data_IF_033701847660
#
_entry.id   IF_033701847660
#
_cell.length_a   1.000
_cell.length_b   1.000
_cell.length_c   1.000
_cell.angle_alpha   90.00
_cell.angle_beta   90.00
_cell.angle_gamma   90.00
#
_symmetry.space_group_name_H-M   'P 1'
#
loop_
_entity.id
_entity.type
_entity.pdbx_description
1 polymer ?
#
# COMPACT_ATOMS: atom_id res chain seq x y z
N UNK A 1 -14.51 8.05 13.76
CA UNK A 1 -13.41 7.40 13.82
C UNK A 1 -12.65 6.77 12.80
N UNK A 2 -11.30 7.02 13.12
CA UNK A 2 -10.57 6.27 11.86
C UNK A 2 -10.23 4.88 11.99
N UNK A 3 -10.58 4.13 11.03
CA UNK A 3 -9.63 2.84 10.89
C UNK A 3 -8.88 3.04 10.59
N UNK A 4 -7.23 2.31 11.18
CA UNK A 4 -6.67 2.03 10.38
C UNK A 4 -6.47 0.54 9.74
N UNK A 5 -6.08 0.75 8.33
CA UNK A 5 -5.96 -0.88 8.04
C UNK A 5 -4.91 -0.89 7.91
N UNK A 6 -4.32 -2.35 7.94
CA UNK A 6 -2.78 -3.17 7.95
C UNK A 6 -2.86 -3.36 7.05
N UNK A 7 -1.25 -3.71 6.23
CA UNK A 7 -0.88 -4.29 5.35
C UNK A 7 -1.44 -5.74 5.07
N UNK A 8 -1.95 -6.33 4.58
CA UNK A 8 -2.09 -7.78 4.10
C UNK A 8 -0.53 -8.55 3.96
N UNK A 9 0.33 -8.08 3.94
CA UNK A 9 1.42 -8.69 3.82
C UNK A 9 2.36 -8.29 5.00
N UNK A 10 2.11 -7.28 6.24
CA UNK A 10 2.82 -7.47 7.04
C UNK A 10 2.06 -6.81 8.29
N UNK A 11 2.81 -5.96 9.14
CA UNK A 11 2.07 -5.57 10.33
C UNK A 11 2.08 -4.06 9.78
N UNK A 12 3.14 -3.27 8.95
CA UNK A 12 2.55 -1.57 8.82
C UNK A 12 1.09 -1.11 8.20
N UNK A 13 1.11 -0.03 8.50
CA UNK A 13 -0.36 0.32 8.28
C UNK A 13 -0.32 0.41 6.46
N UNK A 14 -1.55 0.50 5.89
CA UNK A 14 -1.65 0.09 4.41
C UNK A 14 -2.02 1.64 3.91
N UNK A 15 -1.44 1.56 3.24
CA UNK A 15 -1.19 2.88 2.27
C UNK A 15 -2.58 2.80 1.07
N UNK A 16 -2.53 1.87 -0.08
CA UNK A 16 -3.97 1.74 -0.44
C UNK A 16 -4.63 0.41 -0.29
N UNK A 17 -5.63 0.73 -1.23
CA UNK A 17 -6.50 -1.07 -1.52
C UNK A 17 -6.29 -1.31 -2.95
N UNK A 18 -5.09 -2.04 -3.02
CA UNK A 18 -5.50 -2.05 -4.62
C UNK A 18 -5.18 -3.63 -5.33
N UNK A 19 -5.30 -3.57 -6.63
CA UNK A 19 -4.70 -4.97 -7.18
C UNK A 19 -3.65 -5.40 -6.69
N UNK A 20 -3.44 -6.79 -6.49
CA UNK A 20 -2.07 -7.16 -7.11
C UNK A 20 -1.69 -7.77 -8.14
N UNK A 21 -0.21 -8.29 -8.67
CA UNK A 21 -0.14 -9.08 -9.30
C UNK A 21 -0.25 -10.17 -9.56
N UNK A 22 -1.13 -11.04 -8.27
CA UNK A 22 -1.52 -12.13 -8.68
C UNK A 22 -2.82 -11.95 -8.96
N UNK A 23 -3.63 -11.25 -8.87
CA UNK A 23 -4.84 -11.03 -9.23
C UNK A 23 -5.69 -10.49 -8.22
N UNK A 24 -5.73 -10.66 -6.84
CA UNK A 24 -6.43 -10.52 -5.66
C UNK A 24 -6.60 -9.21 -5.21
N UNK A 25 -7.06 -8.88 -5.07
CA UNK A 25 -6.78 -7.14 -4.09
C UNK A 25 -6.83 -7.63 -2.78
N UNK A 26 -6.02 -6.72 -2.43
CA UNK A 26 -5.19 -6.58 -0.81
C UNK A 26 -4.83 -5.01 -0.31
N UNK A 27 -5.19 -5.23 0.93
CA UNK A 27 -4.44 -3.59 1.42
C UNK A 27 -2.99 -3.57 1.55
N UNK A 28 -2.03 -2.30 1.24
CA UNK A 28 -0.87 -3.06 0.76
C UNK A 28 -0.13 -1.79 1.49
N UNK A 29 0.97 -1.50 2.11
CA UNK A 29 1.68 -0.66 2.53
C UNK A 29 2.55 -0.23 1.44
N UNK A 30 3.20 0.74 1.21
CA UNK A 30 4.27 1.78 -0.21
C UNK A 30 4.97 0.60 -0.43
N UNK A 31 5.89 -0.20 0.55
CA UNK A 31 6.88 -0.83 0.33
C UNK A 31 5.87 -2.44 -0.45
N UNK A 32 5.38 -3.08 -0.01
CA UNK A 32 4.58 -3.92 -0.84
C UNK A 32 3.78 -3.65 -2.04
N UNK A 33 3.28 -2.56 -1.97
CA UNK A 33 2.43 -2.10 -3.46
C UNK A 33 3.55 -1.80 -4.21
N UNK A 34 4.59 -1.43 -4.25
CA UNK A 34 5.50 -1.55 -4.77
C UNK A 34 6.29 -2.95 -5.24
N UNK A 35 6.22 -3.76 -4.95
CA UNK A 35 6.47 -5.13 -4.64
C UNK A 35 5.44 -6.24 -5.16
N UNK A 36 4.33 -6.35 -4.59
CA UNK A 36 3.38 -7.27 -5.16
C UNK A 36 2.22 -6.74 -5.98
N UNK A 37 1.86 -5.12 -5.58
CA UNK A 37 0.86 -4.19 -5.89
C UNK A 37 0.96 -3.98 -7.63
N UNK A 38 0.30 -3.43 -7.79
CA UNK A 38 0.27 -2.22 -9.26
C UNK A 38 0.34 -0.79 -9.09
N UNK A 39 1.52 -0.41 -8.68
CA UNK A 39 1.90 0.75 -8.31
C UNK A 39 1.69 2.08 -9.39
N UNK A 40 1.26 2.00 -10.75
CA UNK A 40 0.83 2.71 -11.30
C UNK A 40 -0.98 2.16 -12.11
N UNK A 41 -1.29 1.29 -11.56
CA UNK A 41 -2.56 1.03 -11.89
C UNK A 41 -3.11 2.62 -11.45
N UNK A 42 -4.44 2.65 -11.83
CA UNK A 42 -5.55 3.94 -11.62
C UNK A 42 -6.82 3.12 -10.75
N UNK A 43 -6.24 1.67 -10.87
CA UNK A 43 -7.72 1.36 -9.56
C UNK A 43 -6.95 0.98 -7.98
N UNK A 44 -5.76 1.47 -8.32
CA UNK A 44 -5.67 1.70 -6.57
C UNK A 44 -6.45 2.81 -5.56
N UNK A 45 -6.99 2.32 -4.37
CA UNK A 45 -7.14 3.17 -3.85
C UNK A 45 -6.38 3.42 -2.86
N UNK A 46 -6.84 4.98 -2.72
CA UNK A 46 -5.84 5.41 -1.28
C UNK A 46 -6.32 5.48 -0.21
N UNK A 47 -6.37 5.19 0.54
CA UNK A 47 -6.66 4.72 1.90
C UNK A 47 -6.71 5.77 2.80
N UNK A 48 -5.20 6.56 3.04
CA UNK A 48 -5.29 8.01 4.01
C UNK A 48 -4.57 9.11 3.15
N UNK A 49 -4.86 10.01 3.40
CA UNK A 49 -4.92 11.30 2.92
C UNK A 49 -3.01 11.77 2.87
N UNK A 50 -2.74 11.58 4.21
CA UNK A 50 -0.97 11.22 4.96
C UNK A 50 -0.69 9.88 5.04
N UNK A 51 0.46 9.85 5.09
CA UNK A 51 1.27 8.38 5.13
C UNK A 51 2.67 9.08 5.53
N UNK A 52 2.54 8.45 6.90
CA UNK A 52 3.81 8.60 7.06
C UNK A 52 5.08 8.54 6.64
N UNK A 53 5.76 9.21 5.88
CA UNK A 53 6.82 9.53 5.20
C UNK A 53 7.84 8.11 5.31
N UNK A 54 8.42 7.96 7.06
CA UNK A 54 8.76 6.98 7.63
C UNK A 54 8.86 5.61 6.76
N UNK A 55 7.34 5.50 6.84
CA UNK A 55 7.08 4.18 5.72
C UNK A 55 7.22 3.89 4.75
N UNK A 56 7.49 4.34 3.79
CA UNK A 56 7.92 4.93 2.43
C UNK A 56 9.30 4.64 2.05
N UNK A 57 9.31 3.15 1.29
CA UNK A 57 10.47 2.89 0.76
C UNK A 57 11.65 3.72 0.74
N UNK A 58 12.59 3.77 1.02
CA UNK A 58 13.84 4.24 0.59
C UNK A 58 14.25 4.03 -0.79
N UNK A 59 14.25 4.49 -1.83
CA UNK A 59 14.71 4.46 -3.10
C UNK A 59 16.11 4.93 -2.89
N UNK A 60 17.16 4.61 -3.64
CA UNK A 60 18.85 4.86 -3.53
C UNK A 60 18.56 4.88 -5.60
N UNK A 61 19.45 6.11 -5.61
CA UNK A 61 19.67 6.73 -7.22
C UNK A 61 20.94 6.23 -7.61
#
# INVERSE_FOLDING_TARGET
MDIIQECDFCAKQAYVDGKTKFGPWAYMCPDHLNEYGLPRSSLNKKLVEEYPSENFPKFRK
#
